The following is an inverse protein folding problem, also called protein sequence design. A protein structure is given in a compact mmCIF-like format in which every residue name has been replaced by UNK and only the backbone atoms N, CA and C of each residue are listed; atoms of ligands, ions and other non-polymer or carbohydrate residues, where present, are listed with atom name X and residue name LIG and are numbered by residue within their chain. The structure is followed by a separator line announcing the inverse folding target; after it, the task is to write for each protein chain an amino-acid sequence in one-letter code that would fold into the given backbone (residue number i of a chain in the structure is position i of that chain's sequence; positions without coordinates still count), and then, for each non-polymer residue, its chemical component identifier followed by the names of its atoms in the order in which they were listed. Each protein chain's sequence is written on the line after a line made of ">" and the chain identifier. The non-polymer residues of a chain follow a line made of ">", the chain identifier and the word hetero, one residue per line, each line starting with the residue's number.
data_IF_176332715638
#
_entry.id   IF_176332715638
#
_cell.length_a   1.000
_cell.length_b   1.000
_cell.length_c   1.000
_cell.angle_alpha   90.00
_cell.angle_beta   90.00
_cell.angle_gamma   90.00
#
_symmetry.space_group_name_H-M   'P 1'
#
loop_
_entity.id
_entity.type
_entity.pdbx_description
1 polymer ?
#
# COMPACT_ATOMS: atom_id res chain seq x y z
N UNK A 1 -12.80 9.80 -10.49
CA UNK A 1 -11.73 10.96 -10.42
C UNK A 1 -10.74 11.14 -9.35
N UNK A 2 -10.03 9.99 -9.28
CA UNK A 2 -8.79 9.66 -8.18
C UNK A 2 -7.64 9.70 -8.60
N UNK A 3 -7.36 9.79 -10.31
CA UNK A 3 -6.39 10.18 -10.68
C UNK A 3 -5.99 11.50 -11.18
N UNK A 4 -6.41 12.72 -11.34
CA UNK A 4 -6.21 13.81 -11.91
C UNK A 4 -5.79 14.57 -10.30
N UNK A 5 -6.31 13.74 -9.08
CA UNK A 5 -5.85 14.50 -7.72
C UNK A 5 -4.50 14.42 -7.72
N UNK A 6 -4.14 13.00 -7.83
CA UNK A 6 -2.75 12.60 -7.41
C UNK A 6 -1.64 12.70 -8.11
N UNK A 7 -2.11 13.01 -9.93
CA UNK A 7 -1.19 13.22 -10.72
C UNK A 7 -0.66 14.84 -10.93
N UNK A 8 -1.60 16.19 -10.32
CA UNK A 8 -1.01 17.35 -10.87
C UNK A 8 -0.88 18.29 -9.37
N UNK A 9 -1.83 17.73 -8.36
CA UNK A 9 -1.44 18.33 -7.46
C UNK A 9 -1.28 17.97 -5.77
N UNK A 10 0.04 16.90 -5.70
CA UNK A 10 0.24 16.76 -4.84
C UNK A 10 0.82 17.84 -3.90
N UNK A 11 1.25 18.99 -4.26
CA UNK A 11 1.56 20.13 -3.57
C UNK A 11 0.64 21.02 -3.36
N UNK A 12 -0.92 20.84 -3.92
CA UNK A 12 -1.97 21.50 -3.36
C UNK A 12 -2.57 20.62 -2.06
N UNK A 13 -2.60 19.12 -2.00
CA UNK A 13 -2.57 18.66 -1.19
C UNK A 13 -2.28 18.60 0.27
N UNK A 14 -1.02 18.95 0.44
CA UNK A 14 -0.03 19.21 1.19
C UNK A 14 -0.56 20.57 2.33
N UNK A 15 -0.86 20.99 2.05
CA UNK A 15 -1.81 22.04 2.67
C UNK A 15 -3.26 21.72 3.51
N UNK A 16 -4.09 21.53 2.49
CA UNK A 16 -5.36 20.73 2.74
C UNK A 16 -5.45 19.97 3.82
N UNK A 17 -4.89 18.76 3.28
CA UNK A 17 -4.73 17.60 4.49
C UNK A 17 -3.33 16.88 5.22
N UNK A 18 -2.78 18.62 6.02
CA UNK A 18 -1.53 18.58 6.83
C UNK A 18 -2.29 18.17 8.47
N UNK A 19 -3.38 18.14 8.82
CA UNK A 19 -4.50 18.00 9.95
C UNK A 19 -5.46 17.04 9.78
N UNK A 20 -4.67 15.85 10.32
CA UNK A 20 -5.62 14.67 10.37
C UNK A 20 -6.48 14.73 11.03
N UNK A 21 -6.96 15.93 11.71
CA UNK A 21 -7.86 16.49 12.81
C UNK A 21 -9.11 17.16 12.30
N UNK A 22 -9.38 17.63 10.69
CA UNK A 22 -9.95 18.72 10.06
C UNK A 22 -10.51 17.53 8.70
N UNK A 23 -10.01 16.37 8.78
CA UNK A 23 -10.40 15.54 7.58
C UNK A 23 -12.28 15.63 7.64
N UNK A 24 -13.08 16.10 6.20
CA UNK A 24 -14.33 16.93 6.02
C UNK A 24 -15.53 15.17 6.35
N UNK A 25 -14.29 14.09 6.27
CA UNK A 25 -15.21 12.38 6.56
C UNK A 25 -14.47 11.95 7.08
N UNK A 26 -14.82 10.72 7.73
CA UNK A 26 -13.64 9.47 8.38
C UNK A 26 -12.99 9.07 7.12
N UNK A 27 -11.79 8.42 7.74
CA UNK A 27 -10.32 7.70 6.53
C UNK A 27 -11.24 6.98 6.08
N UNK A 28 -12.24 5.77 6.71
CA UNK A 28 -12.84 4.45 6.10
C UNK A 28 -12.98 5.21 4.70
N UNK A 29 -13.71 6.24 4.83
CA UNK A 29 -14.81 6.75 3.61
C UNK A 29 -13.59 7.31 2.25
N UNK A 30 -12.38 7.31 2.61
CA UNK A 30 -11.20 7.57 1.76
C UNK A 30 -10.27 6.19 1.02
N UNK A 31 -10.89 4.78 1.90
CA UNK A 31 -10.38 4.00 1.39
C UNK A 31 -10.91 2.97 1.23
N UNK A 32 -12.16 2.63 1.60
CA UNK A 32 -13.49 2.00 0.97
C UNK A 32 -14.11 2.41 -0.54
N UNK A 33 -14.69 2.10 -1.50
CA UNK A 33 -14.44 0.70 -1.73
C UNK A 33 -12.60 0.44 -1.82
N UNK A 34 -11.94 -0.79 -1.91
CA UNK A 34 -10.76 -1.04 -2.15
C UNK A 34 -10.77 -0.45 -3.61
N UNK A 35 -9.30 0.09 -4.09
CA UNK A 35 -9.04 0.51 -5.41
C UNK A 35 -8.35 -0.72 -5.97
N UNK A 36 -9.04 -0.61 -7.78
CA UNK A 36 -9.06 -1.47 -8.86
C UNK A 36 -8.23 -1.08 -9.32
N UNK A 37 -7.97 0.24 -9.64
CA UNK A 37 -6.87 0.79 -10.73
C UNK A 37 -5.66 0.15 -10.97
N UNK A 38 -5.04 -0.80 -11.52
CA UNK A 38 -3.40 -0.90 -11.33
C UNK A 38 -2.64 0.44 -11.78
N UNK A 39 -2.98 1.21 -12.69
CA UNK A 39 -2.19 2.25 -12.85
C UNK A 39 -2.35 3.41 -11.36
N UNK A 40 -3.39 3.79 -10.77
CA UNK A 40 -3.36 4.11 -9.51
C UNK A 40 -2.56 3.48 -8.33
N UNK A 41 -2.63 2.18 -8.25
CA UNK A 41 -1.91 1.21 -7.42
C UNK A 41 -0.37 1.58 -7.41
N UNK A 42 0.18 1.27 -8.92
CA UNK A 42 1.41 1.88 -9.13
C UNK A 42 1.58 3.03 -8.73
N UNK A 43 1.30 3.99 -8.92
CA UNK A 43 1.24 5.25 -8.89
C UNK A 43 1.32 5.56 -7.24
N UNK A 44 0.39 5.06 -6.51
CA UNK A 44 0.85 4.94 -4.96
C UNK A 44 2.25 4.61 -4.36
N UNK A 45 2.47 2.78 -5.07
CA UNK A 45 3.41 2.44 -4.80
C UNK A 45 4.67 3.44 -5.07
N UNK A 46 4.81 3.80 -6.03
CA UNK A 46 5.83 4.67 -7.01
C UNK A 46 6.25 5.85 -5.81
N UNK A 47 5.11 6.41 -5.48
CA UNK A 47 5.21 8.01 -4.24
C UNK A 47 5.56 7.40 -3.61
N UNK A 48 5.43 6.51 -2.51
CA UNK A 48 5.83 6.10 -1.21
C UNK A 48 7.21 5.69 -1.54
N UNK A 49 7.38 4.70 -2.51
CA UNK A 49 9.27 4.31 -2.47
C UNK A 49 9.80 5.16 -2.57
N UNK A 50 9.45 5.93 -3.52
CA UNK A 50 10.16 7.27 -4.09
C UNK A 50 10.24 8.51 -3.13
N UNK A 51 9.80 8.10 -1.97
CA UNK A 51 9.81 9.50 -0.48
C UNK A 51 8.88 10.80 -1.40
N UNK A 52 8.23 10.63 -2.57
CA UNK A 52 7.29 11.43 -2.69
C UNK A 52 6.27 11.80 -1.80
N UNK A 53 5.95 10.57 -1.39
CA UNK A 53 4.26 10.61 -0.44
C UNK A 53 5.25 10.11 1.00
N UNK A 54 5.50 10.85 2.30
CA UNK A 54 6.12 10.87 3.33
C UNK A 54 4.69 11.12 4.25
N UNK A 55 5.08 10.37 5.35
CA UNK A 55 3.88 10.47 6.45
C UNK A 55 4.09 11.76 6.65
N UNK A 56 5.26 12.29 7.42
CA UNK A 56 5.45 13.27 7.69
C UNK A 56 4.90 14.60 6.99
N UNK A 57 4.49 14.25 5.67
CA UNK A 57 4.14 15.43 5.11
C UNK A 57 3.04 15.22 4.51
N UNK A 58 2.12 14.46 4.38
CA UNK A 58 0.81 14.18 3.68
C UNK A 58 0.70 12.59 4.71
N UNK A 59 0.00 12.77 5.77
CA UNK A 59 -0.31 11.24 6.65
C UNK A 59 -1.54 11.22 6.52
N UNK A 60 -2.65 11.61 5.77
CA UNK A 60 -3.83 11.36 5.23
C UNK A 60 -3.74 10.34 4.29
N UNK A 61 -2.93 11.09 3.16
CA UNK A 61 -2.83 10.27 1.51
C UNK A 61 -1.70 9.17 1.68
N UNK A 62 -1.01 8.99 2.66
CA UNK A 62 0.42 8.26 3.29
C UNK A 62 -0.88 7.04 3.59
N UNK A 63 -1.93 7.11 4.76
CA UNK A 63 -2.38 6.15 4.70
C UNK A 63 -3.26 5.61 3.67
N UNK A 64 -3.61 6.71 3.09
CA UNK A 64 -5.27 6.01 2.11
C UNK A 64 -4.17 5.27 1.00
N UNK A 65 -2.82 6.09 0.79
CA UNK A 65 -1.87 4.79 -0.38
C UNK A 65 -1.57 3.44 0.23
N UNK A 66 -1.19 3.36 1.80
CA UNK A 66 -1.09 2.46 2.39
C UNK A 66 -2.42 1.05 2.43
N UNK A 67 -3.77 1.62 2.41
CA UNK A 67 -4.62 1.03 3.20
C UNK A 67 -5.00 0.28 1.53
N UNK A 68 -5.18 1.17 0.42
CA UNK A 68 -5.31 0.61 -0.91
C UNK A 68 -4.21 -0.53 -1.35
N UNK A 69 -3.15 -0.13 -1.05
CA UNK A 69 -1.83 -1.10 -1.32
C UNK A 69 -1.93 -2.61 -0.61
N UNK A 70 -2.16 -2.26 0.82
CA UNK A 70 -1.95 -3.41 1.17
C UNK A 70 -3.62 -4.70 1.29
N UNK A 71 -4.70 -3.24 1.00
CA UNK A 71 -6.40 -3.80 0.59
C UNK A 71 -5.89 -5.21 -1.12
N UNK A 72 -5.13 -4.15 -1.89
CA UNK A 72 -5.12 -4.96 -3.04
C UNK A 72 -3.70 -6.32 -3.21
N UNK A 73 -2.82 -6.16 -2.35
CA UNK A 73 -1.52 -7.45 -2.10
C UNK A 73 -2.43 -8.37 -1.60
N UNK A 74 -3.19 -8.24 -0.86
CA UNK A 74 -3.38 -9.14 0.10
C UNK A 74 -4.92 -9.77 -0.36
N UNK A 75 -5.65 -9.04 -0.94
CA UNK A 75 -6.74 -9.54 -1.38
C UNK A 75 -6.90 -11.07 -1.69
N UNK A 76 -8.01 -11.66 -1.21
CA UNK A 76 -8.42 -13.21 -1.58
C UNK A 76 -9.24 -12.94 -2.65
N UNK A 77 -9.58 -11.92 -3.20
CA UNK A 77 -10.68 -12.11 -4.14
C UNK A 77 -10.52 -12.63 -5.73
N UNK A 78 -10.80 -14.03 -6.13
CA UNK A 78 -10.65 -14.45 -7.64
C UNK A 78 -10.32 -12.90 -8.78
N UNK A 79 -9.78 -12.63 -9.19
CA UNK A 79 -8.98 -11.81 -9.99
C UNK A 79 -8.23 -12.73 -11.31
N UNK A 80 -8.11 -11.72 -12.75
CA UNK A 80 -7.54 -11.96 -13.82
C UNK A 80 -6.32 -12.78 -13.43
N UNK A 81 -5.85 -13.03 -14.35
CA UNK A 81 -3.94 -13.58 -14.13
C UNK A 81 -3.14 -12.63 -14.40
N UNK A 82 -3.42 -11.05 -15.10
CA UNK A 82 -2.71 -9.73 -14.99
C UNK A 82 -2.74 -9.03 -13.55
N UNK A 83 -4.08 -9.32 -12.96
CA UNK A 83 -4.16 -8.75 -12.00
C UNK A 83 -3.45 -9.29 -10.59
N UNK A 84 -3.40 -10.60 -11.04
CA UNK A 84 -3.04 -11.46 -9.36
C UNK A 84 -1.35 -11.52 -9.86
N UNK A 85 -0.67 -11.20 -10.98
CA UNK A 85 0.99 -11.05 -11.33
C UNK A 85 1.22 -9.85 -10.76
N UNK A 86 0.48 -8.81 -10.91
CA UNK A 86 0.52 -7.60 -10.61
C UNK A 86 0.54 -7.41 -8.66
N UNK A 87 -0.07 -8.27 -8.51
CA UNK A 87 -0.29 -8.48 -6.95
C UNK A 87 1.16 -9.02 -6.20
N UNK A 88 1.38 -10.39 -6.82
CA UNK A 88 2.53 -10.78 -6.66
C UNK A 88 4.19 -10.50 -6.71
N UNK A 89 3.86 -9.56 -8.12
CA UNK A 89 4.76 -8.30 -8.64
C UNK A 89 5.12 -7.38 -7.09
N UNK A 90 3.79 -7.18 -7.07
CA UNK A 90 4.03 -5.82 -6.12
C UNK A 90 4.57 -6.04 -4.22
N UNK A 91 3.87 -7.55 -3.62
CA UNK A 91 4.20 -7.90 -2.60
C UNK A 91 5.90 -8.89 -2.76
N UNK A 92 6.72 -8.80 -3.77
CA UNK A 92 7.56 -9.52 -3.88
C UNK A 92 8.48 -7.86 -3.68
N UNK A 93 8.06 -7.04 -4.48
CA UNK A 93 8.91 -5.70 -4.40
C UNK A 93 8.77 -4.83 -3.02
N UNK A 94 7.69 -5.20 -2.17
CA UNK A 94 7.55 -4.88 -0.94
C UNK A 94 8.30 -5.50 0.29
N UNK A 95 8.60 -6.65 0.19
CA UNK A 95 9.37 -8.08 0.85
C UNK A 95 10.85 -7.17 0.71
N UNK A 96 11.36 -7.06 -0.38
CA UNK A 96 12.94 -6.43 -0.63
C UNK A 96 12.98 -5.01 -0.76
N UNK A 97 12.25 -4.20 -0.43
CA UNK A 97 12.04 -2.91 0.02
C UNK A 97 13.26 -3.07 1.31
N UNK A 98 14.53 -1.72 0.99
CA UNK A 98 15.66 -1.61 1.78
C UNK A 98 15.00 -0.61 2.93
N UNK A 99 13.80 0.34 2.72
CA UNK A 99 13.55 1.28 3.60
C UNK A 99 12.05 0.33 4.57
N UNK A 100 13.25 -0.27 6.02
CA UNK A 100 12.39 -1.14 6.81
C UNK A 100 11.16 -0.73 7.47
N UNK A 101 10.62 0.88 7.46
CA UNK A 101 9.61 1.32 8.39
C UNK A 101 8.46 0.80 7.44
N UNK A 102 8.98 1.77 6.15
CA UNK A 102 7.97 1.91 5.14
C UNK A 102 7.52 0.12 4.43
N UNK A 103 8.33 -0.72 4.36
CA UNK A 103 8.14 -2.50 4.43
C UNK A 103 7.18 -2.67 5.67
N UNK A 104 7.52 -2.09 6.77
CA UNK A 104 6.87 -2.67 8.22
C UNK A 104 5.15 -2.16 7.94
N UNK A 105 5.33 -0.41 7.10
CA UNK A 105 3.96 0.19 7.30
C UNK A 105 3.26 -0.89 6.40
N UNK A 106 3.66 -1.03 5.02
CA UNK A 106 2.56 -1.58 4.16
C UNK A 106 2.48 -3.57 4.39
N UNK A 107 3.39 -3.99 4.94
CA UNK A 107 3.31 -5.52 5.42
C UNK A 107 2.08 -5.56 6.69
N UNK A 108 2.18 -4.54 7.63
CA UNK A 108 1.50 -4.89 8.51
C UNK A 108 0.24 -3.87 9.14
N UNK A 109 -0.08 -2.89 8.16
CA UNK A 109 -1.38 -2.51 7.70
C UNK A 109 -2.18 -3.04 8.12
N UNK A 110 -3.26 -2.39 9.42
CA UNK A 110 -4.48 -3.08 9.74
C UNK A 110 -5.77 -2.84 9.42
N UNK A 111 -5.47 -1.20 9.77
CA UNK A 111 -6.73 -0.20 9.57
C UNK A 111 -6.30 1.01 9.76
N UNK A 112 -6.70 1.99 8.85
CA UNK A 112 -6.91 3.63 9.25
C UNK A 112 -7.64 3.05 10.49
N UNK A 113 -6.91 4.53 11.45
CA UNK A 113 -7.23 4.94 12.58
C UNK A 113 -6.69 6.80 13.18
N UNK A 114 -8.15 7.46 12.59
CA UNK A 114 -7.12 8.57 13.21
C UNK A 114 -6.85 8.74 14.47
N UNK A 115 -7.20 8.59 16.04
CA UNK A 115 -6.85 8.55 16.68
C UNK A 115 -5.44 8.03 17.34
N UNK A 116 -5.06 7.03 15.59
CA UNK A 116 -3.43 6.28 16.27
C UNK A 116 -2.80 7.90 16.24
N UNK A 117 -1.29 7.87 16.62
CA UNK A 117 0.10 8.93 16.45
C UNK A 117 -0.14 8.82 14.78
N UNK A 118 0.17 7.47 13.93
CA UNK A 118 0.61 7.08 12.82
C UNK A 118 -0.54 7.58 11.11
N UNK A 119 -2.30 7.52 12.18
CA UNK A 119 -3.29 7.89 11.56
C UNK A 119 -3.79 6.11 10.93
N UNK A 120 -2.73 5.44 11.69
CA UNK A 120 -3.56 3.76 11.33
C UNK A 120 -3.10 2.96 12.28
N UNK A 121 -3.50 2.04 12.51
CA UNK A 121 -3.34 0.10 13.13
C UNK A 121 -2.23 -0.28 12.31
N UNK A 122 -1.25 -1.08 13.22
CA UNK A 122 -0.86 -2.27 12.74
C UNK A 122 -0.73 -3.78 13.59
N UNK A 123 -0.90 -4.11 12.47
CA UNK A 123 -0.39 -5.87 13.26
C UNK A 123 1.10 -5.74 14.04
N UNK A 124 1.28 -6.15 15.12
CA UNK A 124 2.39 -7.11 15.60
C UNK A 124 3.05 -7.35 14.82
N UNK A 125 2.41 -8.56 14.05
CA UNK A 125 2.54 -9.70 13.72
C UNK A 125 2.18 -9.68 12.40
N UNK A 126 2.75 -10.21 11.16
CA UNK A 126 2.08 -10.26 9.80
C UNK A 126 0.82 -11.87 9.77
N UNK A 127 -0.29 -11.85 9.67
CA UNK A 127 -1.50 -12.57 9.99
C UNK A 127 -0.91 -13.72 9.08
N UNK A 128 -1.19 -15.14 10.29
CA UNK A 128 -1.23 -16.04 9.06
C UNK A 128 -1.29 -16.16 7.29
N UNK A 129 -2.48 -16.03 7.43
CA UNK A 129 -2.69 -15.98 5.94
C UNK A 129 -1.80 -14.93 4.81
N UNK A 130 -1.63 -14.01 5.40
CA UNK A 130 -0.66 -12.95 4.78
C UNK A 130 0.51 -13.31 4.96
N UNK A 131 1.63 -14.12 5.66
CA UNK A 131 2.54 -14.35 5.89
C UNK A 131 2.76 -15.85 5.04
N UNK A 132 2.23 -16.78 4.58
CA UNK A 132 1.55 -17.87 3.85
C UNK A 132 1.48 -17.46 2.21
N UNK A 133 0.87 -15.97 2.17
CA UNK A 133 0.90 -15.60 0.57
C UNK A 133 2.36 -14.84 0.38
N UNK A 134 2.82 -14.28 1.40
CA UNK A 134 4.56 -13.70 1.38
C UNK A 134 5.67 -14.53 1.22
N UNK A 135 5.45 -15.73 1.79
CA UNK A 135 6.27 -17.17 1.27
C UNK A 135 6.07 -17.29 0.10
N UNK A 136 5.24 -17.63 -0.31
CA UNK A 136 4.51 -18.24 -1.61
C UNK A 136 5.30 -17.15 -2.75
N UNK A 137 4.97 -16.03 -2.45
CA UNK A 137 5.53 -15.51 -3.43
C UNK A 137 7.00 -15.15 -3.53
N UNK A 138 7.79 -14.90 -2.48
CA UNK A 138 9.19 -15.24 -2.00
C UNK A 138 9.78 -16.53 -3.01
N UNK A 139 9.07 -17.53 -2.48
CA UNK A 139 9.61 -18.80 -2.26
C UNK A 139 9.43 -19.58 -4.17
N UNK A 140 8.35 -18.91 -4.73
CA UNK A 140 8.62 -19.25 -6.37
C UNK A 140 9.96 -18.61 -6.93
N UNK A 141 10.71 -17.65 -6.67
CA UNK A 141 11.89 -17.47 -7.67
C UNK A 141 12.89 -17.85 -6.88
N UNK A 142 13.19 -18.81 -5.66
CA UNK A 142 14.38 -19.18 -5.55
C UNK A 142 14.14 -20.84 -6.30
N UNK A 143 12.91 -21.50 -6.47
CA UNK A 143 12.86 -22.20 -7.43
C UNK A 143 12.90 -21.86 -9.21
N UNK A 144 13.09 -20.73 -9.44
CA UNK A 144 13.22 -20.54 -10.85
C UNK A 144 13.83 -19.94 -11.40
N UNK A 145 15.42 -20.00 -10.35
CA UNK A 145 16.81 -20.24 -11.12
C UNK A 145 17.79 -21.18 -11.34
N UNK A 146 17.04 -22.05 -10.92
CA UNK A 146 17.79 -23.48 -11.49
C UNK A 146 17.64 -24.35 -12.37
N UNK A 147 17.74 -23.32 -13.82
CA UNK A 147 18.04 -24.45 -14.96
C UNK A 147 18.34 -23.71 -16.11
N UNK A 148 19.90 -23.47 -16.22
CA UNK A 148 20.79 -23.82 -17.17
C UNK A 148 21.33 -24.49 -17.67
N UNK A 149 20.76 -25.53 -18.68
CA UNK A 149 21.85 -26.18 -19.75
C UNK A 149 23.15 -25.39 -20.58
#
# INVERSE_FOLDING_TARGET
>A
MRLAVFGEHVGLLREVLSALFQLPAPLERYTSPPEDSLPLLRLYFRSLVTGTLRLAWCPVLYTVALAHLNAFIFSQDPALQEVEAARRTQLRKIYYLKDEVLKTHLLLFKQPRQESELGFEMYDHLPPIRARRLEAVVGLEEGSGGEKD
#
